data_IF_651595988685
#
_entry.id   IF_651595988685
#
_cell.length_a   1.000
_cell.length_b   1.000
_cell.length_c   1.000
_cell.angle_alpha   90.00
_cell.angle_beta   90.00
_cell.angle_gamma   90.00
#
_symmetry.space_group_name_H-M   'P 1'
#
loop_
_entity.id
_entity.type
_entity.pdbx_description
1 polymer ?
#
# COMPACT_ATOMS: atom_id res chain seq x y z
N UNK A 1 16.75 -2.98 29.56
CA UNK A 1 17.05 -3.14 28.22
C UNK A 1 16.78 -3.59 26.93
N UNK A 2 16.46 -2.54 25.69
CA UNK A 2 16.24 -3.37 24.93
C UNK A 2 17.11 -3.93 24.07
N UNK A 3 17.03 -5.35 23.68
CA UNK A 3 18.27 -5.61 22.81
C UNK A 3 17.93 -5.17 21.73
N UNK A 4 18.98 -4.54 20.67
CA UNK A 4 19.47 -3.86 19.58
C UNK A 4 18.82 -5.14 18.58
N UNK A 5 18.03 -5.48 18.20
CA UNK A 5 17.35 -6.48 16.97
C UNK A 5 18.54 -6.33 15.77
N UNK A 6 18.93 -7.23 15.49
CA UNK A 6 20.00 -7.29 14.31
C UNK A 6 19.23 -7.73 13.12
N UNK A 7 19.19 -6.61 12.05
CA UNK A 7 18.33 -6.62 10.77
C UNK A 7 18.15 -8.16 10.42
N UNK A 8 19.24 -9.06 10.49
CA UNK A 8 18.49 -10.53 10.01
C UNK A 8 17.71 -10.85 10.85
N UNK A 9 17.53 -10.81 11.95
CA UNK A 9 16.71 -11.19 12.94
C UNK A 9 15.09 -10.75 12.60
N UNK A 10 15.01 -9.13 12.15
CA UNK A 10 13.97 -8.45 11.86
C UNK A 10 13.37 -9.27 10.68
N UNK A 11 13.99 -9.26 9.41
CA UNK A 11 13.94 -10.24 8.47
C UNK A 11 13.62 -12.00 8.64
N UNK A 12 13.87 -12.39 9.44
CA UNK A 12 13.48 -13.87 10.48
C UNK A 12 12.24 -13.63 10.84
N UNK A 13 11.87 -12.66 11.41
CA UNK A 13 10.98 -12.32 12.59
C UNK A 13 9.60 -12.61 11.30
N UNK A 14 9.64 -11.24 10.57
CA UNK A 14 9.17 -11.06 9.26
C UNK A 14 8.34 -12.53 8.41
N UNK A 15 9.41 -13.67 7.94
CA UNK A 15 8.94 -14.63 7.14
C UNK A 15 8.68 -15.62 8.68
N UNK A 16 8.70 -15.86 9.42
CA UNK A 16 8.27 -16.20 10.96
C UNK A 16 6.90 -15.94 11.45
N UNK A 17 6.80 -14.29 10.82
CA UNK A 17 5.12 -14.22 11.06
C UNK A 17 4.20 -14.80 9.52
N UNK A 18 4.64 -14.63 8.70
CA UNK A 18 3.77 -14.92 7.89
C UNK A 18 3.78 -16.88 7.96
N UNK A 19 4.60 -17.37 7.98
CA UNK A 19 4.54 -19.23 8.36
C UNK A 19 3.64 -18.99 9.90
N UNK A 20 3.08 -18.75 10.37
CA UNK A 20 2.61 -18.47 11.32
C UNK A 20 0.93 -18.16 11.53
N UNK A 21 1.00 -17.21 10.94
CA UNK A 21 -0.97 -16.98 9.82
C UNK A 21 -1.03 -18.04 9.68
N UNK A 22 -0.27 -18.68 8.65
CA UNK A 22 -1.03 -20.35 8.34
C UNK A 22 -0.71 -21.03 9.48
N UNK A 23 -0.31 -21.24 10.12
CA UNK A 23 -0.30 -22.05 11.02
C UNK A 23 -1.59 -22.13 12.02
N UNK A 24 -1.55 -20.51 12.40
CA UNK A 24 -3.08 -20.08 13.06
C UNK A 24 -4.23 -20.59 12.41
N UNK A 25 -4.23 -20.01 11.07
CA UNK A 25 -5.43 -20.46 10.21
C UNK A 25 -5.59 -21.64 10.18
N UNK A 26 -5.18 -22.85 10.59
CA UNK A 26 -5.58 -24.36 10.37
C UNK A 26 -6.12 -24.44 11.69
N UNK A 27 -6.16 -23.90 13.05
CA UNK A 27 -7.03 -23.57 13.79
C UNK A 27 -7.99 -22.99 14.38
N UNK A 28 -8.24 -21.78 13.70
CA UNK A 28 -9.18 -20.24 13.95
C UNK A 28 -9.86 -20.30 12.87
N UNK A 29 -10.91 -20.06 13.33
CA UNK A 29 -12.58 -19.73 11.65
C UNK A 29 -11.60 -18.48 10.85
N UNK A 30 -11.74 -18.28 9.44
CA UNK A 30 -11.02 -17.38 8.19
C UNK A 30 -11.40 -15.93 9.10
N UNK A 31 -13.20 -16.09 9.32
CA UNK A 31 -13.44 -14.70 10.08
C UNK A 31 -13.03 -14.35 10.59
N UNK A 32 -12.37 -14.93 12.21
CA UNK A 32 -11.89 -14.12 13.55
C UNK A 32 -10.64 -13.52 13.02
N UNK A 33 -9.35 -14.58 12.31
CA UNK A 33 -8.67 -14.27 11.79
C UNK A 33 -8.76 -13.25 11.17
N UNK A 34 -9.66 -12.96 9.71
CA UNK A 34 -9.56 -11.97 8.99
C UNK A 34 -9.89 -10.47 9.86
N UNK A 35 -10.71 -10.61 11.24
CA UNK A 35 -11.43 -9.47 11.85
C UNK A 35 -10.08 -8.82 12.54
N UNK A 36 -9.41 -9.68 13.50
CA UNK A 36 -8.25 -9.24 14.00
C UNK A 36 -7.25 -8.99 13.66
N UNK A 37 -7.09 -9.50 12.25
CA UNK A 37 -5.83 -8.13 11.60
C UNK A 37 -5.99 -7.57 10.60
N UNK A 38 -7.26 -7.54 10.26
CA UNK A 38 -8.40 -6.11 10.25
C UNK A 38 -7.78 -4.89 11.21
N UNK A 39 -8.41 -5.36 12.16
CA UNK A 39 -8.06 -4.34 13.33
C UNK A 39 -6.82 -4.22 13.53
N UNK A 40 -5.54 -5.23 13.85
CA UNK A 40 -4.04 -4.97 13.42
C UNK A 40 -3.65 -4.29 12.71
N UNK A 41 -3.65 -4.48 11.40
CA UNK A 41 -3.53 -3.61 9.94
C UNK A 41 -3.92 -2.07 10.24
N UNK A 42 -5.26 -1.97 10.91
CA UNK A 42 -5.78 -0.55 10.76
C UNK A 42 -4.89 0.24 12.00
N UNK A 43 -4.80 -0.41 13.25
CA UNK A 43 -4.00 0.23 14.26
C UNK A 43 -2.60 0.50 13.70
N UNK A 44 -1.81 -0.14 12.87
CA UNK A 44 -0.71 -0.33 12.14
C UNK A 44 -0.85 0.92 11.33
N UNK A 45 -1.47 1.33 10.58
CA UNK A 45 -1.72 2.22 9.53
C UNK A 45 -1.86 3.65 10.31
N UNK A 46 -2.44 3.82 11.15
CA UNK A 46 -2.58 5.08 11.81
C UNK A 46 -1.41 5.10 12.70
N UNK A 47 -0.86 4.25 13.42
CA UNK A 47 0.52 4.81 13.98
C UNK A 47 1.80 4.66 12.95
N UNK A 48 1.47 4.26 11.60
CA UNK A 48 2.96 4.66 10.85
C UNK A 48 2.85 5.80 10.50
N UNK A 49 1.29 6.04 9.54
CA UNK A 49 0.95 7.21 9.23
C UNK A 49 1.30 8.61 10.26
N UNK A 50 0.91 8.25 11.37
CA UNK A 50 1.38 9.65 12.35
C UNK A 50 2.74 9.74 12.29
N UNK A 51 3.43 8.46 12.67
CA UNK A 51 4.90 8.39 12.95
C UNK A 51 6.14 9.20 11.51
N UNK A 52 5.55 8.99 10.57
CA UNK A 52 6.14 9.23 9.47
C UNK A 52 5.45 10.59 8.56
N UNK A 53 4.38 11.16 9.67
CA UNK A 53 3.92 12.09 8.87
C UNK A 53 4.71 13.36 8.77
N UNK A 54 5.09 13.63 9.81
CA UNK A 54 6.63 14.62 9.91
C UNK A 54 7.71 14.70 8.54
N UNK A 55 8.12 13.47 8.45
CA UNK A 55 9.01 13.04 7.59
C UNK A 55 8.47 13.45 5.79
N UNK A 56 7.41 13.05 5.89
CA UNK A 56 6.61 13.32 4.44
C UNK A 56 6.27 14.22 4.23
N UNK A 57 5.65 15.24 5.24
CA UNK A 57 5.57 16.47 5.26
C UNK A 57 6.87 17.14 4.74
N UNK A 58 8.13 16.93 5.26
CA UNK A 58 9.60 17.74 4.95
C UNK A 58 10.39 16.99 3.54
N UNK A 59 9.85 16.16 3.40
CA UNK A 59 9.78 15.38 1.85
C UNK A 59 9.28 16.51 0.76
N UNK A 60 7.90 16.60 0.94
CA UNK A 60 7.44 17.38 0.23
C UNK A 60 7.70 19.17 0.41
N UNK A 61 8.06 19.78 0.86
CA UNK A 61 8.89 20.92 1.31
C UNK A 61 10.17 20.93 0.36
N UNK A 62 11.05 20.08 0.96
CA UNK A 62 12.19 19.42 0.28
C UNK A 62 12.35 19.25 -1.51
N UNK A 63 10.83 18.95 -2.26
CA UNK A 63 10.69 18.72 -2.91
C UNK A 63 11.08 17.39 -3.68
N UNK A 64 11.02 16.37 -2.39
CA UNK A 64 11.82 15.08 -2.83
C UNK A 64 13.18 14.64 -3.90
N UNK A 65 13.79 15.41 -3.59
CA UNK A 65 14.52 15.43 -4.52
C UNK A 65 15.47 14.43 -4.66
N UNK A 66 15.90 13.31 -3.37
CA UNK A 66 16.31 12.28 -2.94
C UNK A 66 15.69 11.05 -3.24
N UNK A 67 16.36 10.15 -3.47
CA UNK A 67 15.54 8.79 -3.49
C UNK A 67 15.10 8.05 -2.28
N UNK A 68 16.31 8.68 -1.48
CA UNK A 68 15.34 8.76 -0.01
C UNK A 68 13.93 9.26 0.43
N UNK A 69 13.86 10.67 0.10
CA UNK A 69 12.73 11.09 0.71
C UNK A 69 11.60 10.89 -0.71
N UNK A 70 12.33 10.41 -1.49
CA UNK A 70 10.75 9.47 -2.51
C UNK A 70 10.17 8.30 -1.68
N UNK A 71 11.45 7.46 -1.11
CA UNK A 71 10.53 6.64 -0.90
C UNK A 71 9.97 6.31 0.71
N UNK A 72 10.16 7.33 1.67
CA UNK A 72 9.90 8.04 2.65
C UNK A 72 8.26 8.60 1.95
N UNK A 73 8.09 9.15 1.44
CA UNK A 73 7.05 9.66 0.61
C UNK A 73 6.03 8.67 0.37
N UNK A 74 6.48 7.44 -0.97
CA UNK A 74 5.91 6.39 -0.90
C UNK A 74 5.39 5.41 0.02
N UNK A 75 6.16 5.31 0.90
CA UNK A 75 5.91 4.49 2.15
C UNK A 75 4.54 4.96 2.85
N UNK A 76 5.05 6.28 3.18
CA UNK A 76 3.66 7.56 3.51
C UNK A 76 2.65 7.05 3.03
N UNK A 77 2.51 7.93 1.84
CA UNK A 77 1.36 7.54 0.77
C UNK A 77 0.49 6.16 0.65
N UNK A 78 1.41 5.07 1.36
CA UNK A 78 0.31 3.97 0.76
C UNK A 78 0.08 3.56 2.26
N UNK A 79 0.78 3.75 3.20
CA UNK A 79 -0.14 3.72 4.76
C UNK A 79 -1.16 4.56 5.01
N UNK A 80 -0.82 5.91 4.54
CA UNK A 80 -1.94 7.24 4.69
C UNK A 80 -3.46 6.48 3.61
N UNK A 81 -3.26 6.13 2.20
CA UNK A 81 -4.33 5.83 1.61
C UNK A 81 -4.60 4.21 2.39
N UNK A 82 -3.96 2.77 2.99
CA UNK A 82 -4.47 2.23 3.71
C UNK A 82 -5.15 2.64 5.08
N UNK A 83 -4.68 3.60 6.02
CA UNK A 83 -5.85 3.93 6.86
C UNK A 83 -7.19 4.46 6.21
N UNK A 84 -7.12 5.41 5.13
CA UNK A 84 -8.43 6.04 4.70
C UNK A 84 -9.28 5.19 4.46
N UNK A 85 -8.68 3.84 3.32
CA UNK A 85 -9.19 3.15 2.56
C UNK A 85 -10.48 2.40 3.75
N UNK A 86 -9.63 2.26 5.31
CA UNK A 86 -10.34 1.34 6.07
C UNK A 86 -10.64 2.17 6.49
N UNK A 87 -11.30 3.23 7.29
CA UNK A 87 -12.16 4.69 7.25
C UNK A 87 -13.59 4.57 6.95
N UNK A 88 -12.71 4.73 5.36
CA UNK A 88 -14.34 4.42 4.37
C UNK A 88 -14.64 3.41 4.34
N UNK A 89 -14.13 1.99 4.89
CA UNK A 89 -14.94 0.44 4.93
C UNK A 89 -16.01 0.64 5.81
N UNK A 90 -15.25 0.71 6.72
CA UNK A 90 -15.82 0.96 8.36
C UNK A 90 -17.32 2.09 8.16
N UNK A 91 -16.69 2.97 7.80
CA UNK A 91 -18.32 4.19 7.77
C UNK A 91 -19.41 3.78 6.38
N UNK A 92 -18.59 3.21 5.44
CA UNK A 92 -19.70 2.21 4.22
C UNK A 92 -20.39 1.44 4.59
N UNK A 93 -19.73 0.25 5.80
CA UNK A 93 -20.67 -0.90 6.62
C UNK A 93 -21.53 0.19 7.76
N UNK A 94 -21.29 0.91 8.26
CA UNK A 94 -22.10 1.56 9.40
C UNK A 94 -23.08 2.22 8.45
N UNK A 95 -23.18 2.81 7.21
CA UNK A 95 -24.48 3.40 6.62
C UNK A 95 -25.18 1.99 6.00
N UNK A 96 -25.07 1.38 6.24
CA UNK A 96 -25.56 -0.47 5.38
C UNK A 96 -25.37 -0.03 3.62
N UNK A 97 -24.38 -0.13 3.79
CA UNK A 97 -23.25 0.42 2.03
C UNK A 97 -24.50 0.72 1.34
N UNK A 98 -24.68 2.62 1.18
CA UNK A 98 -25.27 2.98 0.52
C UNK A 98 -25.34 2.90 -0.79
N UNK A 99 -25.88 2.65 -1.96
CA UNK A 99 -25.83 2.44 -3.57
C UNK A 99 -25.09 3.62 -4.33
N UNK A 100 -25.02 4.78 -3.99
CA UNK A 100 -24.60 6.19 -4.25
C UNK A 100 -23.13 5.77 -3.61
N UNK A 101 -22.74 5.10 -3.15
CA UNK A 101 -21.05 5.44 -2.58
C UNK A 101 -20.79 3.95 -3.34
N UNK A 102 -21.74 2.82 -3.38
CA UNK A 102 -20.87 1.37 -4.19
C UNK A 102 -20.43 1.92 -5.50
N UNK A 103 -21.74 2.65 -6.02
CA UNK A 103 -21.39 3.07 -7.66
C UNK A 103 -20.66 4.33 -7.87
N UNK A 104 -19.86 5.26 -6.82
CA UNK A 104 -18.94 6.08 -7.02
C UNK A 104 -17.41 5.89 -7.90
N UNK A 105 -16.67 7.19 -7.90
CA UNK A 105 -15.63 7.02 -8.36
C UNK A 105 -14.56 6.41 -6.82
N UNK A 106 -15.03 6.26 -6.25
CA UNK A 106 -14.53 5.65 -5.10
C UNK A 106 -13.95 4.37 -4.66
N UNK A 107 -14.48 3.52 -5.41
CA UNK A 107 -13.84 2.22 -5.32
C UNK A 107 -13.01 2.04 -6.17
N UNK A 108 -12.73 3.42 -7.34
CA UNK A 108 -11.53 3.45 -8.42
C UNK A 108 -10.51 4.03 -7.86
N UNK A 109 -10.56 5.09 -7.06
CA UNK A 109 -9.80 5.83 -6.40
C UNK A 109 -8.92 4.80 -5.51
N UNK A 110 -8.97 4.48 -5.19
CA UNK A 110 -8.21 3.25 -4.27
C UNK A 110 -6.86 3.09 -4.83
N UNK A 111 -7.12 1.55 -6.26
CA UNK A 111 -6.45 1.06 -6.43
C UNK A 111 -5.25 2.28 -7.45
N UNK A 112 -5.81 3.54 -7.68
CA UNK A 112 -5.43 4.55 -8.08
C UNK A 112 -4.36 4.96 -7.35
N UNK A 113 -4.69 5.44 -6.46
CA UNK A 113 -4.00 6.03 -5.04
C UNK A 113 -2.67 5.12 -4.85
N UNK A 114 -2.96 3.66 -4.94
CA UNK A 114 -1.55 2.32 -4.76
C UNK A 114 -0.92 2.70 -6.21
N UNK A 115 -1.58 2.96 -7.21
CA UNK A 115 -0.26 2.81 -8.43
C UNK A 115 0.49 4.07 -8.07
N UNK A 116 0.11 5.25 -8.11
CA UNK A 116 0.51 6.54 -7.62
C UNK A 116 1.66 6.38 -6.59
N UNK A 117 1.61 5.96 -5.71
CA UNK A 117 2.32 5.46 -4.73
C UNK A 117 3.63 4.41 -4.67
N UNK A 118 3.40 3.35 -5.75
CA UNK A 118 3.80 2.25 -6.25
C UNK A 118 5.14 2.93 -7.19
N UNK A 119 4.23 3.65 -8.15
CA UNK A 119 5.55 4.75 -9.14
C UNK A 119 6.32 5.38 -8.15
N UNK A 120 6.00 6.10 -7.44
CA UNK A 120 7.31 7.22 -6.57
C UNK A 120 7.63 5.43 -5.88
N UNK A 121 7.49 4.57 -5.37
CA UNK A 121 8.49 3.96 -4.93
C UNK A 121 9.35 3.13 -5.92
N UNK A 122 8.98 2.68 -7.30
CA UNK A 122 10.17 2.54 -8.12
C UNK A 122 10.87 3.61 -8.65
N UNK A 123 10.06 4.88 -8.61
CA UNK A 123 11.15 5.97 -9.19
C UNK A 123 12.50 6.12 -8.09
N UNK A 124 12.31 5.56 -6.87
CA UNK A 124 13.55 6.43 -5.95
C UNK A 124 14.47 5.78 -5.84
N UNK A 125 14.82 4.40 -6.05
CA UNK A 125 16.11 4.30 -6.49
C UNK A 125 17.43 4.54 -7.47
N UNK A 126 16.13 5.09 -8.76
CA UNK A 126 16.71 6.25 -9.78
C UNK A 126 17.05 7.43 -9.59
N UNK A 127 16.25 7.88 -8.79
CA UNK A 127 16.51 9.40 -8.27
C UNK A 127 18.15 9.97 -8.13
N UNK A 128 18.58 10.80 -9.54
CA UNK A 128 19.85 11.32 -8.77
C UNK A 128 20.08 12.86 -8.94
N UNK A 129 20.77 13.81 -8.97
CA UNK A 129 20.87 15.09 -8.36
C UNK A 129 20.34 16.31 -10.19
N UNK A 130 20.68 14.77 -10.81
CA UNK A 130 20.22 16.03 -12.23
C UNK A 130 18.59 14.68 -13.17
N UNK A 131 18.07 14.11 -12.27
CA UNK A 131 16.90 14.00 -12.67
C UNK A 131 17.00 11.83 -12.36
N UNK A 132 15.78 11.33 -13.37
CA UNK A 132 15.74 10.06 -13.09
C UNK A 132 16.42 8.94 -13.92
N UNK A 133 17.00 8.19 -13.42
CA UNK A 133 17.81 6.83 -14.16
C UNK A 133 16.72 6.24 -15.31
N UNK A 134 17.27 5.62 -16.21
CA UNK A 134 16.88 5.25 -16.96
C UNK A 134 16.13 3.78 -17.32
N UNK A 135 16.93 3.36 -15.89
CA UNK A 135 16.15 1.65 -15.76
C UNK A 135 15.10 2.16 -14.59
N UNK A 136 14.96 3.12 -13.48
CA UNK A 136 13.68 3.21 -13.30
C UNK A 136 12.76 3.94 -13.96
N UNK A 137 12.96 4.67 -14.99
CA UNK A 137 11.80 4.93 -16.45
C UNK A 137 10.75 3.93 -16.62
N UNK A 138 12.15 2.61 -16.95
CA UNK A 138 11.89 1.44 -18.08
C UNK A 138 10.86 0.67 -16.69
N UNK A 139 11.54 0.32 -15.52
CA UNK A 139 10.64 0.03 -14.26
C UNK A 139 8.93 0.78 -14.02
N UNK A 140 9.15 2.08 -13.99
CA UNK A 140 7.64 2.57 -14.07
C UNK A 140 6.36 2.08 -15.64
N UNK A 141 7.67 2.45 -16.49
CA UNK A 141 6.63 2.07 -17.75
C UNK A 141 6.33 0.42 -18.32
N UNK A 142 7.26 -0.14 -17.83
CA UNK A 142 6.98 -1.83 -17.31
C UNK A 142 6.05 -2.13 -16.37
N UNK A 143 5.60 -1.41 -15.07
CA UNK A 143 4.72 -1.52 -14.19
C UNK A 143 3.00 -0.94 -14.91
N UNK A 144 3.04 0.41 -15.45
CA UNK A 144 1.99 0.41 -16.30
C UNK A 144 1.56 -0.39 -17.56
N UNK A 145 2.93 -0.83 -18.21
CA UNK A 145 2.10 -1.40 -19.47
C UNK A 145 1.25 -3.32 -18.72
N UNK A 146 1.97 -3.57 -17.72
CA UNK A 146 1.44 -4.57 -16.88
C UNK A 146 0.17 -4.33 -16.30
N UNK A 147 0.03 -3.12 -15.38
CA UNK A 147 -0.99 -2.85 -15.43
C UNK A 147 -2.46 -2.38 -16.34
N UNK A 148 -1.74 -2.36 -17.31
CA UNK A 148 -3.07 -1.78 -18.38
C UNK A 148 -3.25 -3.10 -19.26
N UNK A 149 -2.16 -3.98 -19.37
CA UNK A 149 -2.25 -5.39 -20.06
C UNK A 149 -3.50 -6.22 -19.09
N UNK A 150 -3.25 -6.18 -17.66
CA UNK A 150 -4.05 -7.08 -16.70
C UNK A 150 -5.20 -6.13 -16.84
N UNK A 151 -5.74 -5.01 -16.96
CA UNK A 151 -6.80 -4.10 -17.20
C UNK A 151 -7.52 -4.47 -17.84
N UNK A 152 -7.21 -4.57 -19.89
CA UNK A 152 -7.83 -5.11 -20.62
C UNK A 152 -8.35 -6.42 -20.79
N UNK A 153 -7.35 -7.37 -20.11
CA UNK A 153 -7.88 -8.80 -20.02
C UNK A 153 -8.89 -9.14 -18.82
N UNK A 154 -8.76 -8.23 -17.64
CA UNK A 154 -10.55 -8.13 -17.04
C UNK A 154 -11.40 -7.77 -17.68
N UNK A 155 -11.24 -6.38 -18.58
CA UNK A 155 -12.42 -6.09 -18.70
C UNK A 155 -12.99 -6.45 -20.11
N UNK A 156 -12.08 -7.32 -20.98
CA UNK A 156 -12.39 -8.16 -21.84
C UNK A 156 -13.31 -9.21 -21.12
N UNK A 157 -12.77 -9.96 -19.79
CA UNK A 157 -13.60 -11.15 -19.53
C UNK A 157 -15.01 -10.71 -18.96
N UNK A 158 -15.01 -9.29 -18.79
CA UNK A 158 -16.79 -9.16 -17.89
C UNK A 158 -17.32 -8.80 -19.26
N UNK A 159 -16.57 -8.32 -20.34
CA UNK A 159 -17.67 -8.30 -21.54
C UNK A 159 -18.15 -9.22 -22.40
N UNK A 160 -17.03 -10.68 -22.16
CA UNK A 160 -17.34 -11.85 -22.73
C UNK A 160 -18.93 -12.77 -21.54
N UNK A 161 -18.76 -12.20 -20.40
CA UNK A 161 -20.04 -12.99 -19.39
C UNK A 161 -21.00 -11.99 -19.31
N UNK A 162 -21.26 -10.85 -20.03
CA UNK A 162 -21.99 -10.25 -20.12
C UNK A 162 -22.92 -10.22 -21.06
#
# INVERSE_FOLDING_TARGET
MVSTITPNRVVLFAVGAFIAYWLAALFVPPLILRDVFNSLAFGSSIIITITWMPSALRAIRENADSGEWQLILAIFLVWFVVMWQRIYVIAFNWYDRPEAWANSAVAGFWPYSYLIAGLLFLAAPGVKSDGLQSRAMWAIIAAVALGSFVAGVLFWASISTA
#
